data_IF_031511079433
#
_entry.id   IF_031511079433
#
_cell.length_a   1.000
_cell.length_b   1.000
_cell.length_c   1.000
_cell.angle_alpha   90.00
_cell.angle_beta   90.00
_cell.angle_gamma   90.00
#
_symmetry.space_group_name_H-M   'P 1'
#
loop_
_entity.id
_entity.type
_entity.pdbx_description
1 polymer ?
#
# COMPACT_ATOMS: atom_id res chain seq x y z
N UNK A 1 10.03 26.31 17.97
CA UNK A 1 10.03 26.20 15.97
C UNK A 1 9.15 27.35 15.71
N UNK A 2 10.20 28.21 15.30
CA UNK A 2 9.56 29.03 14.18
C UNK A 2 9.02 28.25 13.15
N UNK A 3 7.95 28.86 12.21
CA UNK A 3 7.22 28.60 11.25
C UNK A 3 8.21 28.62 10.06
N UNK A 4 8.14 28.08 8.79
CA UNK A 4 8.87 28.73 7.84
C UNK A 4 7.51 28.92 7.47
N UNK A 5 8.10 30.78 6.61
CA UNK A 5 7.01 31.10 5.69
C UNK A 5 7.40 31.28 4.58
N UNK A 6 8.93 31.02 4.02
CA UNK A 6 9.35 31.67 2.87
C UNK A 6 9.02 29.72 1.86
N UNK A 7 8.47 30.23 0.42
CA UNK A 7 8.29 28.98 0.18
C UNK A 7 9.33 28.55 -0.90
N UNK A 8 10.22 28.82 -0.47
CA UNK A 8 11.53 28.80 -1.66
C UNK A 8 12.25 27.59 -0.50
N UNK A 9 12.29 27.83 0.78
CA UNK A 9 12.65 26.85 2.30
C UNK A 9 12.23 25.85 1.97
N UNK A 10 10.73 25.73 1.86
CA UNK A 10 9.59 25.12 2.17
C UNK A 10 9.81 23.90 0.85
N UNK A 11 10.23 24.29 -0.01
CA UNK A 11 10.55 23.17 -1.38
C UNK A 11 11.99 22.87 -0.74
N UNK A 12 12.57 23.38 -0.35
CA UNK A 12 14.21 23.13 -0.35
C UNK A 12 13.70 21.68 0.96
N UNK A 13 13.33 22.22 2.22
CA UNK A 13 12.99 21.76 2.84
C UNK A 13 12.29 19.90 3.07
N UNK A 14 11.05 20.15 1.76
CA UNK A 14 10.83 18.99 1.30
C UNK A 14 11.61 17.84 0.64
N UNK A 15 12.32 18.40 -0.19
CA UNK A 15 13.57 18.15 -0.96
C UNK A 15 14.31 17.00 -0.17
N UNK A 16 14.93 17.84 1.04
CA UNK A 16 15.40 17.10 2.46
C UNK A 16 15.13 16.16 3.05
N UNK A 17 13.83 16.11 3.52
CA UNK A 17 12.77 14.74 3.86
C UNK A 17 12.34 13.77 2.93
N UNK A 18 12.71 13.95 1.45
CA UNK A 18 12.48 13.45 0.27
C UNK A 18 13.97 12.25 0.72
N UNK A 19 14.73 13.09 0.37
CA UNK A 19 16.33 12.57 0.62
C UNK A 19 16.74 11.93 2.04
N UNK A 20 16.22 12.27 2.96
CA UNK A 20 15.97 11.74 4.13
C UNK A 20 15.37 10.14 4.31
N UNK A 21 14.06 10.41 3.57
CA UNK A 21 12.82 8.98 3.52
C UNK A 21 13.59 7.59 2.86
N UNK A 22 14.28 8.84 1.53
CA UNK A 22 15.00 7.79 0.70
C UNK A 22 16.11 6.66 1.80
N UNK A 23 16.97 7.52 2.41
CA UNK A 23 17.93 6.40 2.69
C UNK A 23 17.52 5.74 4.17
N UNK A 24 16.40 5.95 4.64
CA UNK A 24 15.37 5.47 5.89
C UNK A 24 14.92 4.32 5.33
N UNK A 25 14.41 4.13 4.31
CA UNK A 25 13.79 3.03 3.39
C UNK A 25 14.56 2.01 3.33
N UNK A 26 16.11 2.70 2.25
CA UNK A 26 16.83 1.68 2.04
C UNK A 26 17.58 1.22 3.36
N UNK A 27 18.08 1.93 3.98
CA UNK A 27 18.38 1.49 5.46
C UNK A 27 17.71 0.23 6.07
N UNK A 28 16.68 0.43 6.13
CA UNK A 28 15.74 -0.73 6.87
C UNK A 28 15.12 -1.73 5.72
N UNK A 29 15.07 -1.63 4.67
CA UNK A 29 15.45 -2.57 3.36
C UNK A 29 16.95 -3.58 3.52
N UNK A 30 17.78 -2.27 3.43
CA UNK A 30 19.43 -3.33 3.65
C UNK A 30 18.81 -4.26 4.90
N UNK A 31 18.87 -3.89 6.51
CA UNK A 31 18.58 -4.45 7.59
C UNK A 31 18.16 -6.14 7.28
N UNK A 32 16.35 -5.46 6.83
CA UNK A 32 15.63 -6.66 6.53
C UNK A 32 16.20 -7.61 5.30
N UNK A 33 16.37 -6.81 4.55
CA UNK A 33 17.22 -7.94 2.89
C UNK A 33 18.17 -9.14 3.85
N UNK A 34 19.09 -8.40 4.25
CA UNK A 34 20.38 -8.85 5.22
C UNK A 34 19.77 -9.88 6.60
N UNK A 35 18.72 -10.07 7.47
CA UNK A 35 17.59 -10.65 7.77
C UNK A 35 16.88 -11.76 7.49
N UNK A 36 16.31 -11.83 5.82
CA UNK A 36 16.14 -12.75 5.29
C UNK A 36 17.08 -13.81 4.90
N UNK A 37 18.36 -13.28 4.19
CA UNK A 37 19.32 -13.95 4.05
C UNK A 37 19.87 -14.96 5.25
N UNK A 38 20.07 -13.97 6.27
CA UNK A 38 20.91 -14.95 7.60
C UNK A 38 20.12 -15.54 8.11
N UNK A 39 18.55 -15.76 8.56
CA UNK A 39 17.31 -15.99 9.45
C UNK A 39 16.18 -16.04 8.57
N UNK A 40 16.44 -15.95 7.41
CA UNK A 40 15.21 -16.54 6.97
C UNK A 40 13.73 -15.69 6.62
N UNK A 41 12.68 -16.00 6.09
CA UNK A 41 11.51 -15.16 6.13
C UNK A 41 11.54 -14.69 7.84
N UNK A 42 11.06 -15.83 8.37
CA UNK A 42 10.86 -15.97 10.29
C UNK A 42 11.48 -15.05 10.83
N UNK A 43 12.88 -15.13 10.89
CA UNK A 43 14.07 -13.97 11.57
C UNK A 43 13.53 -12.49 10.75
N UNK A 44 13.21 -12.34 10.05
CA UNK A 44 13.11 -10.97 9.58
C UNK A 44 11.76 -10.22 9.79
N UNK A 45 10.69 -11.63 9.87
CA UNK A 45 8.83 -10.74 10.33
C UNK A 45 9.29 -10.48 11.73
N UNK A 46 9.86 -11.24 12.75
CA UNK A 46 10.43 -11.25 14.30
C UNK A 46 11.32 -9.93 14.79
N UNK A 47 12.04 -9.33 13.54
CA UNK A 47 12.60 -8.15 14.02
C UNK A 47 11.69 -7.06 13.93
N UNK A 48 11.84 -6.10 15.25
CA UNK A 48 10.75 -4.57 15.27
C UNK A 48 10.67 -3.86 13.77
N UNK A 49 11.71 -3.89 13.21
CA UNK A 49 11.41 -2.72 12.02
C UNK A 49 11.11 -3.26 10.74
N UNK A 50 10.29 -4.67 10.96
CA UNK A 50 9.60 -5.26 9.56
C UNK A 50 7.96 -4.51 9.88
N UNK A 51 7.48 -4.30 11.09
CA UNK A 51 6.48 -4.21 11.52
C UNK A 51 6.29 -2.44 11.53
N UNK A 52 7.36 -1.85 11.98
CA UNK A 52 7.75 -0.38 11.99
C UNK A 52 7.49 0.06 10.09
N UNK A 53 8.32 -0.60 9.33
CA UNK A 53 8.25 -0.64 8.16
C UNK A 53 6.99 -0.77 7.32
N UNK A 54 6.17 -1.70 8.21
CA UNK A 54 4.76 -2.17 7.36
C UNK A 54 4.55 -1.01 6.91
N UNK A 55 4.10 -0.71 8.79
CA UNK A 55 2.68 0.43 9.38
C UNK A 55 3.38 1.75 8.19
N UNK A 56 4.56 1.97 7.82
CA UNK A 56 4.77 3.31 7.30
C UNK A 56 4.54 3.26 6.33
N UNK A 57 5.11 2.23 5.19
CA UNK A 57 4.58 1.95 3.85
C UNK A 57 3.01 1.96 3.79
N UNK A 58 1.73 1.64 4.70
CA UNK A 58 0.66 1.64 4.76
C UNK A 58 0.20 3.35 4.66
N UNK A 59 0.87 3.93 5.74
CA UNK A 59 0.34 5.06 6.06
C UNK A 59 0.53 5.87 4.78
N UNK A 60 1.97 5.59 4.36
CA UNK A 60 2.48 6.54 2.98
C UNK A 60 1.93 5.92 2.10
N UNK A 61 0.91 4.91 1.75
CA UNK A 61 0.16 4.34 0.62
C UNK A 61 -1.45 5.78 0.73
N UNK A 62 -2.01 5.39 1.60
CA UNK A 62 -3.28 6.08 1.74
C UNK A 62 -3.10 8.05 1.99
N UNK A 63 -1.80 8.14 2.65
CA UNK A 63 -1.52 10.11 1.87
C UNK A 63 -1.28 9.61 0.86
N UNK A 64 -0.53 9.08 -0.25
CA UNK A 64 -0.21 9.30 -1.62
C UNK A 64 -1.68 8.52 -2.44
N UNK A 65 -2.19 8.11 -1.71
CA UNK A 65 -3.88 7.69 -2.33
C UNK A 65 -4.28 8.80 -2.53
N UNK A 66 -4.84 9.73 -1.56
CA UNK A 66 -5.22 10.98 -1.06
C UNK A 66 -4.71 12.07 -1.90
N UNK A 67 -3.69 12.16 -2.05
CA UNK A 67 -3.13 13.24 -3.26
C UNK A 67 -3.12 13.14 -4.48
N UNK A 68 -3.39 11.32 -4.89
CA UNK A 68 -3.14 11.32 -6.23
C UNK A 68 -4.64 11.19 -6.97
N UNK A 69 -5.97 11.21 -6.36
CA UNK A 69 -7.06 10.97 -6.72
C UNK A 69 -7.60 12.91 -6.07
N UNK A 70 -6.75 13.94 -6.19
CA UNK A 70 -6.60 14.55 -6.68
C UNK A 70 -5.98 15.77 -7.71
N UNK A 71 -4.67 15.12 -7.76
CA UNK A 71 -4.14 15.16 -8.67
C UNK A 71 -4.78 14.12 -9.94
N UNK A 72 -5.95 13.48 -10.47
CA UNK A 72 -6.23 12.90 -11.33
C UNK A 72 -6.68 13.72 -12.40
N UNK A 73 -6.66 13.48 -13.39
CA UNK A 73 -7.02 14.53 -14.76
C UNK A 73 -8.27 13.69 -15.30
N UNK A 74 -9.50 15.07 -15.21
CA UNK A 74 -10.84 14.61 -15.20
C UNK A 74 -11.61 14.05 -14.61
N UNK A 75 -12.87 14.02 -14.79
CA UNK A 75 -13.72 13.59 -13.96
C UNK A 75 -14.16 11.61 -13.92
N UNK A 76 -13.17 11.02 -13.90
CA UNK A 76 -13.46 9.45 -13.10
C UNK A 76 -14.82 9.17 -12.71
N UNK A 77 -15.65 8.62 -13.62
CA UNK A 77 -16.53 8.52 -12.61
C UNK A 77 -16.14 7.76 -11.20
N UNK A 78 -16.71 7.95 -10.22
CA UNK A 78 -16.53 7.04 -8.96
C UNK A 78 -16.82 4.93 -8.98
N UNK A 79 -17.74 5.19 -9.78
CA UNK A 79 -18.92 3.69 -9.74
C UNK A 79 -18.03 2.76 -10.72
N UNK A 80 -17.53 3.41 -11.93
CA UNK A 80 -16.84 2.59 -12.71
C UNK A 80 -15.13 2.16 -12.61
N UNK A 81 -14.51 3.22 -12.04
CA UNK A 81 -13.43 3.04 -11.45
C UNK A 81 -13.27 1.61 -10.58
N UNK A 82 -14.21 1.85 -9.26
CA UNK A 82 -14.48 1.00 -8.32
C UNK A 82 -14.96 -0.48 -8.99
N UNK A 83 -15.47 -0.30 -9.96
CA UNK A 83 -16.15 -2.13 -10.67
C UNK A 83 -14.89 -2.68 -11.12
N UNK A 84 -14.13 -1.39 -11.97
CA UNK A 84 -13.25 -2.39 -12.40
C UNK A 84 -11.55 -2.68 -11.74
N UNK A 85 -11.62 -1.82 -10.64
CA UNK A 85 -10.28 -2.42 -9.58
C UNK A 85 -11.12 -3.52 -8.57
N UNK A 86 -12.45 -3.60 -8.37
CA UNK A 86 -12.79 -4.62 -7.83
C UNK A 86 -12.78 -6.05 -8.38
N UNK A 87 -13.34 -5.98 -9.61
CA UNK A 87 -12.80 -7.18 -10.98
C UNK A 87 -11.53 -7.83 -10.59
N UNK A 88 -10.25 -6.42 -11.03
CA UNK A 88 -9.18 -6.73 -10.51
C UNK A 88 -8.54 -7.03 -9.49
N UNK A 89 -9.21 -7.03 -8.47
CA UNK A 89 -8.59 -7.96 -7.04
C UNK A 89 -9.32 -9.00 -7.08
N UNK A 90 -10.84 -9.31 -7.25
CA UNK A 90 -10.90 -10.75 -7.21
C UNK A 90 -10.92 -11.50 -8.15
N UNK A 91 -9.77 -11.03 -9.82
CA UNK A 91 -9.17 -12.16 -10.50
C UNK A 91 -7.72 -12.34 -9.56
N UNK A 92 -7.30 -11.01 -9.71
CA UNK A 92 -5.33 -11.86 -8.36
C UNK A 92 -6.09 -12.67 -7.43
N UNK A 93 -6.96 -12.62 -6.65
CA UNK A 93 -7.59 -13.02 -5.11
C UNK A 93 -7.26 -14.23 -5.69
N UNK A 94 -8.35 -14.86 -6.23
CA UNK A 94 -9.25 -16.09 -7.14
C UNK A 94 -7.41 -16.72 -7.72
N UNK A 95 -7.02 -16.20 -8.43
CA UNK A 95 -5.61 -16.69 -9.27
C UNK A 95 -4.81 -17.18 -7.79
N UNK A 96 -4.20 -16.26 -7.27
CA UNK A 96 -3.36 -16.69 -5.56
C UNK A 96 -3.83 -17.68 -4.97
N UNK A 97 -5.61 -17.75 -4.70
CA UNK A 97 -6.30 -18.94 -3.73
C UNK A 97 -6.12 -19.97 -4.48
N UNK A 98 -6.11 -20.03 -6.09
CA UNK A 98 -5.96 -21.37 -6.80
C UNK A 98 -5.14 -22.08 -6.69
N UNK A 99 -3.61 -21.12 -6.94
CA UNK A 99 -2.58 -21.37 -6.93
C UNK A 99 -1.99 -22.01 -5.41
N UNK A 100 -2.45 -21.61 -4.22
CA UNK A 100 -1.87 -21.88 -3.24
C UNK A 100 -2.92 -23.18 -3.10
N UNK A 101 -4.32 -23.46 -3.69
CA UNK A 101 -5.10 -24.64 -3.26
C UNK A 101 -4.35 -25.77 -4.11
N UNK A 102 -3.26 -25.57 -5.05
CA UNK A 102 -2.59 -26.77 -5.84
C UNK A 102 -1.11 -27.26 -5.48
N UNK A 103 -0.71 -25.57 -3.91
CA UNK A 103 0.76 -26.25 -3.85
C UNK A 103 0.97 -27.61 -2.66
N UNK A 104 1.41 -28.08 -2.63
CA UNK A 104 1.57 -29.63 -1.78
C UNK A 104 1.79 -28.80 -0.13
N UNK A 105 1.32 -29.29 0.35
CA UNK A 105 0.76 -29.03 2.25
C UNK A 105 -0.10 -27.98 1.80
N UNK A 106 -1.01 -27.73 1.06
CA UNK A 106 -2.20 -27.06 1.10
C UNK A 106 -3.41 -27.65 1.14
N UNK A 107 -4.27 -27.90 1.67
CA UNK A 107 -5.81 -27.80 1.00
C UNK A 107 -6.60 -26.80 0.51
N UNK A 108 -7.77 -27.49 -0.14
CA UNK A 108 -8.58 -26.47 -1.15
C UNK A 108 -9.19 -25.20 0.22
N UNK A 109 -9.34 -25.44 1.11
CA UNK A 109 -9.69 -24.86 2.18
C UNK A 109 -8.89 -23.49 2.71
N UNK A 110 -7.36 -23.80 2.50
CA UNK A 110 -6.61 -23.26 2.94
C UNK A 110 -6.40 -22.21 1.63
N UNK A 111 -6.58 -22.73 0.68
CA UNK A 111 -6.64 -21.68 -1.25
C UNK A 111 -7.65 -20.81 -0.68
N UNK A 112 -8.69 -21.10 -0.18
CA UNK A 112 -9.91 -20.35 0.03
C UNK A 112 -9.77 -19.07 0.97
N UNK A 113 -9.60 -19.45 1.89
CA UNK A 113 -9.03 -18.59 2.93
C UNK A 113 -8.28 -17.81 3.09
N UNK A 114 -7.05 -17.92 1.87
CA UNK A 114 -6.18 -17.16 1.99
C UNK A 114 -6.71 -16.26 0.68
N UNK A 115 -7.29 -16.57 -0.42
CA UNK A 115 -8.13 -16.31 -1.64
C UNK A 115 -8.85 -14.91 -1.06
N UNK A 116 -9.86 -15.30 -0.27
CA UNK A 116 -10.57 -14.20 0.95
C UNK A 116 -9.67 -13.30 1.94
N UNK A 117 -9.29 -13.70 2.23
CA UNK A 117 -8.21 -12.44 3.44
C UNK A 117 -7.47 -11.43 1.97
N UNK A 118 -7.41 -12.17 0.88
CA UNK A 118 -6.38 -11.21 -0.01
C UNK A 118 -7.59 -10.38 -0.59
N UNK A 119 -9.06 -10.89 -0.91
CA UNK A 119 -10.27 -9.93 -1.43
C UNK A 119 -10.38 -9.01 -0.20
N UNK A 120 -10.69 -8.91 1.56
CA UNK A 120 -11.02 -8.02 2.00
C UNK A 120 -9.93 -6.75 2.07
N UNK A 121 -8.85 -7.79 2.32
CA UNK A 121 -7.64 -6.67 2.10
C UNK A 121 -7.65 -6.03 0.85
N UNK A 122 -7.43 -5.97 0.00
CA UNK A 122 -7.93 -5.23 -1.55
C UNK A 122 -8.97 -4.42 -1.34
N UNK A 123 -10.33 -5.04 -0.74
CA UNK A 123 -11.22 -3.69 -0.55
C UNK A 123 -11.38 -3.20 0.11
N UNK A 124 -10.40 -2.96 1.51
CA UNK A 124 -10.16 -1.79 1.92
C UNK A 124 -9.61 -0.27 1.29
N UNK A 125 -8.47 -0.35 0.39
CA UNK A 125 -8.17 0.60 -0.27
C UNK A 125 -9.15 0.93 -1.49
N UNK A 126 -9.71 0.16 -2.30
CA UNK A 126 -10.62 0.39 -2.97
C UNK A 126 -12.02 0.98 -2.91
N UNK A 127 -12.49 0.82 -1.82
CA UNK A 127 -13.64 1.70 -0.89
C UNK A 127 -13.57 3.11 -0.62
N UNK A 128 -12.15 2.73 -0.02
CA UNK A 128 -11.19 4.50 0.23
C UNK A 128 -11.11 4.87 -0.90
N UNK A 129 -10.39 4.55 -2.30
CA UNK A 129 -10.59 5.44 -2.98
C UNK A 129 -12.27 5.57 -3.80
N UNK A 130 -12.82 4.97 -3.45
CA UNK A 130 -14.67 5.48 -4.44
C UNK A 130 -15.32 6.54 -2.76
N UNK A 131 -14.58 6.54 -1.90
CA UNK A 131 -14.92 7.63 -0.64
C UNK A 131 -14.45 9.01 -1.49
N UNK A 132 -13.38 9.05 -1.55
CA UNK A 132 -12.39 10.25 -2.30
C UNK A 132 -12.65 10.55 -3.00
N UNK A 133 -13.27 9.96 -4.17
CA UNK A 133 -13.52 10.17 -5.47
C UNK A 133 -15.06 10.90 -5.36
N UNK A 134 -15.78 10.23 -4.44
CA UNK A 134 -17.17 10.95 -4.77
C UNK A 134 -17.36 11.73 -3.89
N UNK A 135 -16.07 11.90 -2.79
CA UNK A 135 -16.17 13.35 -1.64
C UNK A 135 -15.47 14.44 -3.19
N UNK A 136 -14.65 14.12 -3.91
CA UNK A 136 -14.14 15.31 -4.93
C UNK A 136 -15.43 15.62 -5.50
N UNK A 137 -16.27 14.82 -6.28
CA UNK A 137 -17.47 15.27 -7.40
C UNK A 137 -18.31 15.97 -6.42
N UNK A 138 -18.25 15.67 -4.90
CA UNK A 138 -19.60 16.87 -4.65
C UNK A 138 -18.92 17.94 -4.19
N UNK A 139 -17.63 18.36 -4.08
CA UNK A 139 -17.19 19.46 -3.64
C UNK A 139 -17.06 20.33 -5.02
N UNK A 140 -17.16 19.93 -6.19
CA UNK A 140 -17.23 20.70 -7.53
C UNK A 140 -18.28 20.76 -8.09
#
# INVERSE_FOLDING_TARGET
>A
MEKIKDERLILRNLKNIRIAYIIQTAGILGILGYDIVTKGFDGMRENPLWILFMVSIIVSAYLSMNVSVDYESGEKSPKKGFLISFFIVFLISSVIGILTSLSEGFTIVNGVIIGGILLVCGLIPIVYIYYLRTKRQNEN
#
